data_IF_782292448890
#
_entry.id   IF_782292448890
#
_cell.length_a   1.000
_cell.length_b   1.000
_cell.length_c   1.000
_cell.angle_alpha   90.00
_cell.angle_beta   90.00
_cell.angle_gamma   90.00
#
_symmetry.space_group_name_H-M   'P 1'
#
loop_
_entity.id
_entity.type
_entity.pdbx_description
1 polymer ?
#
# COMPACT_ATOMS: atom_id res chain seq x y z
N UNK A 1 -39.35 -47.61 31.65
CA UNK A 1 -38.12 -47.44 30.29
C UNK A 1 -38.24 -46.36 29.76
N UNK A 2 -36.52 -45.63 30.22
CA UNK A 2 -37.02 -44.26 29.76
C UNK A 2 -36.36 -44.28 27.82
N UNK A 3 -36.91 -43.98 27.18
CA UNK A 3 -36.38 -43.30 25.99
C UNK A 3 -35.70 -41.98 26.06
N UNK A 4 -34.35 -42.31 25.96
CA UNK A 4 -33.24 -41.46 25.89
C UNK A 4 -33.39 -40.73 24.32
N UNK A 5 -34.36 -39.76 23.59
CA UNK A 5 -34.23 -39.24 22.53
C UNK A 5 -32.73 -38.93 22.43
N UNK A 6 -31.64 -39.40 22.14
CA UNK A 6 -30.51 -38.85 21.88
C UNK A 6 -30.06 -37.60 20.86
N UNK A 7 -30.87 -36.90 21.31
CA UNK A 7 -30.00 -35.43 20.29
C UNK A 7 -28.99 -35.59 19.66
N UNK A 8 -28.42 -35.81 18.77
CA UNK A 8 -27.31 -36.12 17.80
C UNK A 8 -27.26 -34.53 17.57
N UNK A 9 -26.78 -33.74 18.41
CA UNK A 9 -26.01 -32.09 18.02
C UNK A 9 -25.01 -32.45 17.38
N UNK A 10 -25.20 -32.56 15.69
CA UNK A 10 -24.70 -32.55 15.00
C UNK A 10 -23.63 -31.11 14.75
N UNK A 11 -22.48 -30.81 15.28
CA UNK A 11 -21.73 -30.50 15.72
C UNK A 11 -21.58 -29.11 14.82
N UNK A 12 -22.35 -28.11 14.76
CA UNK A 12 -21.91 -26.51 13.61
C UNK A 12 -20.08 -26.68 13.86
N UNK A 13 -19.64 -26.45 12.35
CA UNK A 13 -18.63 -26.76 12.50
C UNK A 13 -18.37 -25.29 12.45
N UNK A 14 -17.58 -25.36 13.28
CA UNK A 14 -16.68 -23.53 13.55
C UNK A 14 -16.52 -22.87 12.40
N UNK A 15 -16.68 -22.37 11.48
CA UNK A 15 -16.29 -22.05 10.42
C UNK A 15 -16.01 -20.58 10.92
N UNK A 16 -14.75 -20.43 11.35
CA UNK A 16 -14.13 -19.20 11.88
C UNK A 16 -13.20 -19.20 11.20
N UNK A 17 -12.93 -19.44 9.77
CA UNK A 17 -12.05 -19.40 8.42
C UNK A 17 -11.96 -17.51 8.51
N UNK A 18 -10.28 -16.99 9.57
CA UNK A 18 -9.64 -16.13 8.98
C UNK A 18 -8.75 -15.28 8.46
N UNK A 19 -9.76 -14.77 7.29
CA UNK A 19 -8.48 -13.99 6.14
C UNK A 19 -7.99 -12.97 6.76
N UNK A 20 -6.40 -13.30 6.75
CA UNK A 20 -5.81 -11.83 7.03
C UNK A 20 -5.22 -11.33 6.22
N UNK A 21 -5.10 -9.36 6.09
CA UNK A 21 -4.25 -9.47 4.81
C UNK A 21 -3.26 -8.09 5.14
N UNK A 22 -2.48 -7.92 5.36
CA UNK A 22 -1.44 -6.71 5.65
C UNK A 22 -0.23 -6.47 4.43
N UNK A 23 -0.35 -5.29 4.40
CA UNK A 23 0.89 -4.55 3.55
C UNK A 23 1.68 -3.80 4.74
N UNK A 24 3.08 -3.79 4.28
CA UNK A 24 3.87 -3.35 5.35
C UNK A 24 4.65 -2.22 3.97
N UNK A 25 4.90 -1.07 4.54
CA UNK A 25 5.53 -0.52 3.67
C UNK A 25 6.88 0.51 4.29
N UNK A 26 7.39 0.36 3.66
CA UNK A 26 9.09 0.65 4.62
C UNK A 26 9.11 1.56 3.53
N UNK A 27 10.74 2.86 4.00
CA UNK A 27 11.16 3.61 3.27
C UNK A 27 12.24 3.69 3.80
N UNK A 28 13.68 3.76 2.71
CA UNK A 28 15.27 4.46 3.14
C UNK A 28 14.99 6.05 2.55
N UNK A 29 15.20 6.78 3.74
CA UNK A 29 15.54 6.51 4.97
C UNK A 29 13.89 6.41 5.69
N UNK A 30 13.89 6.43 7.17
CA UNK A 30 12.64 5.85 7.75
C UNK A 30 12.16 7.03 8.23
N UNK A 31 10.82 6.93 8.34
CA UNK A 31 9.91 8.13 9.27
C UNK A 31 9.27 8.81 8.59
N UNK A 32 9.18 8.43 7.13
CA UNK A 32 8.05 9.14 5.97
C UNK A 32 7.37 9.19 6.27
N UNK A 33 6.00 10.42 6.16
CA UNK A 33 4.50 9.98 5.78
C UNK A 33 4.00 9.06 4.76
N UNK A 34 3.35 8.07 4.98
CA UNK A 34 2.95 6.97 4.13
C UNK A 34 1.18 7.97 3.97
N UNK A 35 1.07 7.91 2.84
CA UNK A 35 -0.62 8.19 1.90
C UNK A 35 -1.08 7.04 1.48
N UNK A 36 -1.85 6.19 1.49
CA UNK A 36 -2.73 5.11 0.77
C UNK A 36 -3.86 5.40 0.42
N UNK A 37 -4.31 5.29 -1.48
CA UNK A 37 -5.21 5.78 -1.24
C UNK A 37 -6.28 6.95 -1.10
N UNK A 38 -5.40 8.17 -0.62
CA UNK A 38 -5.68 8.99 -0.12
C UNK A 38 -6.03 8.91 1.66
N UNK A 39 -5.50 8.01 1.78
CA UNK A 39 -6.09 7.69 3.23
C UNK A 39 -4.79 8.06 4.26
N UNK A 40 -4.16 8.86 5.19
CA UNK A 40 -3.13 8.70 5.94
C UNK A 40 -3.06 7.70 6.58
N UNK A 41 -2.02 6.78 6.53
CA UNK A 41 -1.39 5.43 7.88
C UNK A 41 -0.86 5.51 8.66
N UNK A 42 0.44 6.81 8.37
CA UNK A 42 1.31 6.90 9.37
C UNK A 42 2.29 7.16 9.10
N UNK A 43 3.75 6.47 9.53
CA UNK A 43 4.95 6.80 9.40
C UNK A 43 5.73 5.36 9.08
N UNK A 44 6.96 5.54 8.10
CA UNK A 44 7.74 4.45 7.78
C UNK A 44 8.13 4.25 9.46
N UNK A 45 8.81 2.35 9.49
CA UNK A 45 7.87 1.55 9.07
C UNK A 45 6.43 0.97 9.33
N UNK A 46 5.60 1.35 8.73
CA UNK A 46 4.03 1.15 8.95
C UNK A 46 3.76 0.05 8.34
N UNK A 47 2.79 -1.07 8.85
CA UNK A 47 1.92 -2.13 8.57
C UNK A 47 0.26 -1.60 8.50
N UNK A 48 -0.20 -2.17 8.21
CA UNK A 48 -1.66 -1.94 7.65
C UNK A 48 -2.50 -3.06 7.03
N UNK A 49 -3.51 -3.28 7.47
CA UNK A 49 -4.58 -3.93 6.56
C UNK A 49 -5.08 -3.38 5.43
N UNK A 50 -5.29 -4.66 4.37
CA UNK A 50 -6.26 -3.87 3.63
C UNK A 50 -7.26 -4.92 3.03
N UNK A 51 -7.67 -5.20 2.12
CA UNK A 51 -9.84 -5.33 1.94
C UNK A 51 -9.04 -6.11 0.63
N UNK A 52 -9.02 -5.05 -0.61
CA UNK A 52 -8.59 -5.66 -2.12
C UNK A 52 -8.03 -5.71 -2.34
N UNK A 53 -7.53 -6.53 -3.52
CA UNK A 53 -6.07 -7.03 -4.19
C UNK A 53 -6.39 -5.89 -5.79
N UNK A 54 -5.57 -5.61 -6.32
CA UNK A 54 -5.50 -4.40 -7.34
C UNK A 54 -4.75 -3.39 -6.96
N UNK A 55 -4.70 -2.04 -7.57
CA UNK A 55 -3.97 -0.73 -7.80
C UNK A 55 -4.14 -0.19 -6.83
N UNK A 56 -3.50 -0.29 -6.06
CA UNK A 56 -3.01 1.18 -5.03
C UNK A 56 -2.63 2.37 -4.73
N UNK A 57 -3.29 3.72 -4.81
CA UNK A 57 -1.86 4.81 -5.06
C UNK A 57 -1.12 5.45 -3.49
N UNK A 58 -0.10 4.71 -3.38
CA UNK A 58 0.90 5.03 -2.28
C UNK A 58 1.93 6.69 -2.47
N UNK A 59 1.74 7.38 -1.69
CA UNK A 59 2.34 8.77 -1.62
C UNK A 59 2.81 8.20 -0.32
N UNK A 60 4.51 8.93 -0.41
CA UNK A 60 5.50 9.06 0.60
C UNK A 60 6.14 10.63 0.38
N UNK A 61 6.25 11.07 1.74
CA UNK A 61 6.37 12.37 1.97
C UNK A 61 7.35 12.48 3.25
N UNK A 62 8.38 13.11 3.27
CA UNK A 62 9.26 13.46 4.40
C UNK A 62 10.34 14.95 3.76
N UNK A 63 10.77 15.39 5.28
CA UNK A 63 11.26 16.85 5.38
C UNK A 63 12.23 16.66 4.70
N UNK A 64 12.88 17.26 3.54
CA UNK A 64 14.35 17.47 2.74
C UNK A 64 14.46 16.27 1.90
N UNK A 65 13.21 15.47 1.40
CA UNK A 65 13.32 14.48 0.29
C UNK A 65 12.73 14.61 -0.63
N UNK A 66 12.20 14.11 -1.58
CA UNK A 66 11.65 14.36 -3.39
C UNK A 66 10.61 13.53 -2.51
N UNK A 67 9.15 14.22 -2.53
CA UNK A 67 8.01 13.39 -2.42
C UNK A 67 7.86 11.97 -3.59
N UNK A 68 7.39 11.09 -2.79
CA UNK A 68 7.14 9.99 -4.27
C UNK A 68 5.39 9.91 -3.94
N UNK A 69 5.28 10.09 -5.25
CA UNK A 69 4.29 9.37 -6.14
C UNK A 69 4.00 8.39 -6.76
N UNK A 70 3.29 7.19 -6.74
CA UNK A 70 3.55 6.07 -6.97
C UNK A 70 2.21 4.95 -6.76
N UNK A 71 1.82 4.18 -8.16
CA UNK A 71 1.13 3.18 -7.78
C UNK A 71 1.96 1.53 -7.33
N UNK A 72 1.35 1.08 -6.89
CA UNK A 72 1.73 -0.65 -6.32
C UNK A 72 0.38 -1.50 -6.29
N UNK A 73 0.59 -2.69 -7.00
CA UNK A 73 -0.20 -3.42 -7.05
C UNK A 73 -0.38 -4.31 -6.11
N UNK A 74 -1.32 -4.86 -5.17
CA UNK A 74 -1.79 -5.91 -4.40
C UNK A 74 -1.76 -7.08 -5.38
N UNK A 75 -0.72 -7.84 -5.73
CA UNK A 75 -0.90 -8.97 -6.49
C UNK A 75 -1.84 -9.98 -5.24
N UNK A 76 -3.36 -10.74 -5.95
CA UNK A 76 -3.61 -11.95 -5.63
C UNK A 76 -3.23 -12.96 -5.33
N UNK A 77 -3.22 -14.20 -4.29
CA UNK A 77 -2.41 -15.17 -4.52
C UNK A 77 -3.41 -16.33 -4.83
N UNK A 78 -3.36 -17.05 -5.49
CA UNK A 78 -3.99 -17.81 -6.16
C UNK A 78 -5.39 -18.41 -5.43
N UNK A 79 -4.93 -18.61 -4.22
CA UNK A 79 -6.36 -19.52 -3.40
C UNK A 79 -7.16 -17.98 -2.73
N UNK A 80 -7.01 -17.03 -3.79
CA UNK A 80 -7.98 -16.03 -3.23
C UNK A 80 -8.75 -15.51 -4.52
N UNK A 81 -9.17 -16.47 -5.63
CA UNK A 81 -9.74 -16.28 -6.82
C UNK A 81 -11.04 -16.91 -6.82
N UNK A 82 -11.78 -15.87 -7.95
CA UNK A 82 -13.08 -16.92 -7.30
C UNK A 82 -13.19 -18.34 -7.59
N UNK A 83 -14.11 -19.11 -6.88
CA UNK A 83 -14.15 -20.36 -6.30
C UNK A 83 -13.18 -20.85 -5.49
N UNK A 84 -11.80 -20.72 -5.75
CA UNK A 84 -11.02 -21.38 -4.95
C UNK A 84 -11.16 -20.40 -3.52
N UNK A 85 -11.28 -19.25 -3.32
CA UNK A 85 -11.54 -18.35 -2.12
C UNK A 85 -12.63 -19.14 -1.20
N UNK A 86 -13.49 -19.25 -2.14
CA UNK A 86 -15.04 -20.24 -1.02
C UNK A 86 -14.19 -21.22 -0.27
N UNK A 87 -13.48 -22.37 -0.64
CA UNK A 87 -12.92 -23.12 -0.13
C UNK A 87 -11.39 -22.54 0.88
N UNK A 88 -10.87 -21.58 0.98
CA UNK A 88 -10.04 -21.08 1.45
C UNK A 88 -11.06 -20.32 2.91
N UNK A 89 -11.85 -19.65 2.63
CA UNK A 89 -12.65 -19.03 3.66
C UNK A 89 -13.66 -20.43 4.72
N UNK A 90 -14.05 -20.90 4.21
CA UNK A 90 -14.41 -22.72 4.66
C UNK A 90 -13.11 -23.22 5.60
N UNK A 91 -12.16 -23.22 5.26
CA UNK A 91 -11.10 -23.88 5.83
C UNK A 91 -11.08 -23.35 7.58
N UNK A 92 -10.68 -24.24 8.59
CA UNK A 92 -10.59 -24.23 9.74
C UNK A 92 -9.19 -23.39 10.11
N UNK A 93 -8.46 -23.34 9.25
CA UNK A 93 -7.48 -22.83 9.55
C UNK A 93 -7.33 -20.99 9.40
N UNK A 94 -6.04 -20.57 10.03
CA UNK A 94 -5.89 -18.71 9.13
C UNK A 94 -4.80 -18.68 8.68
N UNK A 95 -5.29 -17.95 7.77
CA UNK A 95 -4.33 -17.61 6.50
C UNK A 95 -4.57 -16.56 6.74
N UNK A 96 -3.12 -15.93 6.21
CA UNK A 96 -2.30 -14.61 6.02
C UNK A 96 -1.76 -14.51 4.70
N UNK A 97 -1.93 -13.32 4.16
CA UNK A 97 -1.19 -12.85 3.16
C UNK A 97 -0.37 -11.45 3.70
N UNK A 98 0.56 -11.45 3.12
CA UNK A 98 1.89 -10.19 3.64
C UNK A 98 1.93 -10.27 2.64
N UNK A 99 1.82 -8.45 2.16
CA UNK A 99 2.70 -7.51 1.05
C UNK A 99 3.72 -6.92 1.91
N UNK A 100 4.97 -6.54 1.32
CA UNK A 100 6.23 -5.99 1.66
C UNK A 100 6.22 -4.99 0.29
N UNK A 101 6.55 -3.78 0.25
CA UNK A 101 6.40 -2.38 -0.28
C UNK A 101 7.39 -1.36 0.24
N UNK A 102 8.99 -1.56 -0.11
CA UNK A 102 9.88 -1.17 -0.18
C UNK A 102 10.53 0.29 -1.54
N UNK A 103 10.53 1.41 -0.18
CA UNK A 103 10.54 2.79 -1.32
C UNK A 103 11.97 3.51 -1.11
N UNK A 104 12.85 4.14 -1.78
CA UNK A 104 14.07 4.71 -1.34
C UNK A 104 13.79 5.81 -1.76
N UNK A 105 14.08 6.78 -0.87
CA UNK A 105 13.77 8.38 -1.43
C UNK A 105 15.35 9.09 -1.64
N UNK A 106 14.73 10.06 -2.33
CA UNK A 106 16.05 11.10 -2.68
C UNK A 106 15.82 11.99 -2.19
N UNK A 107 17.00 12.70 -1.49
CA UNK A 107 16.76 13.47 -0.86
C UNK A 107 17.05 15.23 -1.76
N UNK A 108 16.71 16.19 -1.97
CA UNK A 108 16.56 17.25 -1.93
C UNK A 108 18.10 18.13 -2.00
N UNK A 109 18.43 18.91 -2.90
CA UNK A 109 19.49 19.36 -3.07
C UNK A 109 19.22 21.02 -0.93
N UNK A 110 20.31 20.53 -1.04
CA UNK A 110 19.87 21.54 0.12
C UNK A 110 19.88 23.36 -0.66
N UNK A 111 19.17 24.37 -0.21
CA UNK A 111 18.82 25.29 -0.38
C UNK A 111 20.55 26.42 -0.43
N UNK A 112 20.72 27.08 -1.22
CA UNK A 112 22.13 28.03 -1.43
C UNK A 112 22.97 27.23 -1.32
N UNK A 113 23.03 25.56 -2.17
CA UNK A 113 24.41 24.78 -2.70
C UNK A 113 24.27 25.05 -4.57
N UNK A 114 25.38 25.26 -4.79
CA UNK A 114 25.41 25.03 -6.30
C UNK A 114 24.49 24.05 -6.77
N UNK A 115 24.25 23.22 -6.38
CA UNK A 115 23.30 22.17 -7.30
C UNK A 115 21.94 22.58 -7.03
N UNK A 116 21.20 23.06 -6.05
CA UNK A 116 19.39 24.04 -5.51
C UNK A 116 19.76 24.86 -7.08
N UNK A 117 20.74 25.78 -6.89
CA UNK A 117 20.60 27.01 -8.05
C UNK A 117 20.74 26.58 -9.87
N UNK A 118 21.68 25.41 -9.43
CA UNK A 118 21.64 25.11 -10.92
C UNK A 118 19.90 23.98 -10.96
N UNK A 119 19.41 23.58 -10.19
CA UNK A 119 18.30 22.96 -10.34
C UNK A 119 17.23 23.98 -10.51
N UNK A 120 17.18 25.15 -9.87
CA UNK A 120 16.53 26.09 -9.91
C UNK A 120 16.29 26.87 -11.47
N UNK A 121 17.62 27.23 -11.50
CA UNK A 121 17.79 28.07 -12.93
C UNK A 121 17.09 27.19 -14.13
N UNK A 122 17.29 25.78 -14.16
CA UNK A 122 17.06 24.39 -15.17
C UNK A 122 15.10 24.65 -15.08
N UNK A 123 14.52 24.58 -14.42
CA UNK A 123 13.14 24.97 -13.50
C UNK A 123 12.84 26.25 -14.26
N UNK A 124 13.08 27.45 -13.96
CA UNK A 124 12.94 28.58 -14.86
C UNK A 124 13.47 28.87 -16.00
N UNK A 125 14.12 28.19 -17.13
CA UNK A 125 14.06 27.79 -18.43
C UNK A 125 13.42 27.30 -18.66
N UNK A 126 12.67 26.18 -18.52
CA UNK A 126 11.85 25.24 -18.51
C UNK A 126 10.26 25.89 -18.76
N UNK A 127 9.92 26.48 -17.48
CA UNK A 127 8.88 27.64 -17.37
C UNK A 127 8.83 28.98 -18.10
N UNK A 128 9.99 29.38 -19.10
CA UNK A 128 10.58 30.68 -20.01
C UNK A 128 9.98 29.65 -20.85
N UNK A 129 10.56 28.46 -21.71
CA UNK A 129 10.24 27.83 -22.91
C UNK A 129 8.51 27.69 -22.89
N UNK A 130 7.83 26.72 -22.20
CA UNK A 130 6.53 26.70 -22.10
C UNK A 130 5.81 28.03 -22.48
N UNK A 131 6.48 28.79 -21.58
CA UNK A 131 5.41 30.70 -21.61
C UNK A 131 5.65 30.70 -23.29
N UNK A 132 6.60 30.46 -24.01
CA UNK A 132 7.18 31.16 -24.97
C UNK A 132 6.62 30.76 -26.20
N UNK A 133 6.49 29.03 -25.86
CA UNK A 133 5.69 28.15 -26.88
C UNK A 133 4.19 28.59 -27.14
N UNK A 134 3.46 28.93 -25.89
CA UNK A 134 2.12 29.03 -25.36
C UNK A 134 2.02 30.42 -26.50
N UNK A 135 2.67 31.36 -26.77
CA UNK A 135 2.19 32.71 -27.26
C UNK A 135 2.84 32.70 -28.84
N UNK A 136 2.85 31.93 -29.28
CA UNK A 136 3.59 31.94 -30.74
C UNK A 136 2.26 30.71 -31.67
N UNK A 137 1.32 30.62 -31.43
CA UNK A 137 0.11 30.58 -31.86
C UNK A 137 -0.58 31.09 -32.19
#
# INVERSE_FOLDING_TARGET
>A
MRRCAAILVLGVPMLCGCLERTVTITSEPPGALVVLNDEEIGRTPVTTGFRYFGVYDVRLQREGYEPIATEREAVAPIWEYPVIDLFAIAAPWRIKTKLDWHFDMTALPMPGTAEAIQAESELFDRARSLRDASRGQ
#
